data_IF_029550556389
#
_entry.id   IF_029550556389
#
_cell.length_a   1.000
_cell.length_b   1.000
_cell.length_c   1.000
_cell.angle_alpha   90.00
_cell.angle_beta   90.00
_cell.angle_gamma   90.00
#
_symmetry.space_group_name_H-M   'P 1'
#
loop_
_entity.id
_entity.type
_entity.pdbx_description
1 polymer ?
#
# COMPACT_ATOMS: atom_id res chain seq x y z
N UNK A 1 -20.34 -46.99 7.27
CA UNK A 1 -19.02 -46.50 7.07
C UNK A 1 -18.90 -44.83 7.89
N UNK A 2 -17.96 -45.56 8.96
CA UNK A 2 -17.61 -44.39 9.79
C UNK A 2 -16.35 -43.79 9.11
N UNK A 3 -16.87 -42.23 9.38
CA UNK A 3 -15.70 -41.09 9.02
C UNK A 3 -14.67 -41.26 10.16
N UNK A 4 -13.38 -41.79 9.99
CA UNK A 4 -12.82 -41.84 11.31
C UNK A 4 -12.41 -40.09 11.47
N UNK A 5 -13.11 -39.42 12.78
CA UNK A 5 -12.95 -38.65 13.17
C UNK A 5 -11.68 -37.50 13.77
N UNK A 6 -10.72 -38.82 13.56
CA UNK A 6 -9.33 -38.57 14.38
C UNK A 6 -8.64 -38.11 13.07
N UNK A 7 -8.50 -38.91 12.04
CA UNK A 7 -8.06 -37.85 10.78
C UNK A 7 -8.68 -36.67 10.44
N UNK A 8 -9.89 -36.35 10.63
CA UNK A 8 -10.36 -34.87 9.96
C UNK A 8 -9.66 -33.80 11.12
N UNK A 9 -9.64 -34.61 12.56
CA UNK A 9 -9.07 -33.31 13.57
C UNK A 9 -7.83 -33.19 13.44
N UNK A 10 -7.39 -33.99 13.10
CA UNK A 10 -5.36 -33.73 12.31
C UNK A 10 -5.33 -32.66 11.46
N UNK A 11 -6.13 -33.25 10.17
CA UNK A 11 -6.41 -32.11 9.15
C UNK A 11 -6.53 -31.53 9.53
N UNK A 12 -7.68 -30.58 10.39
CA UNK A 12 -7.99 -29.30 10.40
C UNK A 12 -6.61 -28.70 11.50
N UNK A 13 -6.41 -29.25 12.02
CA UNK A 13 -5.14 -29.12 13.38
C UNK A 13 -4.01 -28.18 12.48
N UNK A 14 -3.76 -29.33 11.66
CA UNK A 14 -2.42 -29.12 10.57
C UNK A 14 -2.56 -27.62 9.69
N UNK A 15 -3.90 -27.17 8.46
CA UNK A 15 -4.57 -26.69 8.38
C UNK A 15 -4.49 -24.91 9.57
N UNK A 16 -4.73 -25.11 10.52
CA UNK A 16 -4.69 -24.05 11.73
C UNK A 16 -3.09 -23.97 11.77
N UNK A 17 -2.65 -24.27 11.49
CA UNK A 17 -0.98 -24.00 12.03
C UNK A 17 -0.14 -23.47 10.66
N UNK A 18 -0.13 -23.95 9.57
CA UNK A 18 -0.04 -23.83 8.64
C UNK A 18 -1.08 -22.23 8.71
N UNK A 19 -2.11 -21.78 8.31
CA UNK A 19 -2.43 -20.63 8.25
C UNK A 19 -2.06 -19.26 9.12
N UNK A 20 -2.02 -19.54 10.72
CA UNK A 20 -1.15 -19.14 11.56
C UNK A 20 0.58 -18.76 10.93
N UNK A 21 0.84 -19.73 10.42
CA UNK A 21 2.44 -19.55 9.59
C UNK A 21 2.64 -18.52 8.47
N UNK A 22 1.65 -18.64 7.98
CA UNK A 22 1.64 -17.63 6.40
C UNK A 22 1.15 -16.52 7.18
N UNK A 23 -0.08 -15.99 7.85
CA UNK A 23 -0.31 -15.08 8.62
C UNK A 23 0.78 -14.51 9.07
N UNK A 24 1.93 -15.06 10.02
CA UNK A 24 3.20 -14.71 10.70
C UNK A 24 4.21 -14.19 9.47
N UNK A 25 4.04 -14.91 8.21
CA UNK A 25 4.65 -15.00 7.14
C UNK A 25 4.61 -13.37 6.46
N UNK A 26 3.51 -13.44 6.34
CA UNK A 26 2.83 -12.14 5.66
C UNK A 26 3.26 -10.78 6.52
N UNK A 27 2.53 -11.17 8.05
CA UNK A 27 3.58 -10.12 8.95
C UNK A 27 4.99 -9.46 8.48
N UNK A 28 5.81 -10.67 8.65
CA UNK A 28 6.92 -10.81 8.80
C UNK A 28 7.61 -10.02 6.99
N UNK A 29 6.95 -10.11 6.44
CA UNK A 29 6.86 -9.90 4.68
C UNK A 29 6.42 -8.31 4.56
N UNK A 30 5.44 -7.73 5.64
CA UNK A 30 5.02 -6.28 5.76
C UNK A 30 5.85 -5.35 6.45
N UNK A 31 6.42 -5.96 8.14
CA UNK A 31 7.57 -5.52 9.10
C UNK A 31 8.96 -5.20 8.58
N UNK A 32 9.08 -6.18 8.16
CA UNK A 32 11.31 -5.83 7.42
C UNK A 32 10.89 -5.01 6.14
N UNK A 33 10.21 -5.21 5.25
CA UNK A 33 10.29 -4.53 3.94
C UNK A 33 10.67 -2.41 4.64
N UNK A 34 11.88 -1.86 4.56
CA UNK A 34 11.85 -0.78 3.85
C UNK A 34 10.51 -0.63 2.55
N UNK A 35 9.88 0.44 2.82
CA UNK A 35 8.84 -0.05 1.58
C UNK A 35 8.78 1.26 1.07
N UNK A 36 9.63 0.95 -0.14
CA UNK A 36 9.66 1.64 -1.24
C UNK A 36 9.07 1.96 -2.15
N UNK A 37 7.78 1.54 -1.82
CA UNK A 37 6.64 2.15 -1.99
C UNK A 37 5.25 2.14 -1.39
N UNK A 38 4.71 3.86 -1.32
CA UNK A 38 3.96 3.48 -0.68
C UNK A 38 2.36 3.20 -1.34
N UNK A 39 0.92 2.83 -0.81
CA UNK A 39 0.09 2.86 -1.49
C UNK A 39 -0.88 3.93 -1.43
N UNK A 40 -2.14 4.39 -1.92
CA UNK A 40 -2.92 5.37 -1.67
C UNK A 40 -3.24 5.92 -0.62
N UNK A 41 -3.81 5.14 0.30
CA UNK A 41 -4.28 4.92 1.26
C UNK A 41 -3.09 5.36 2.70
N UNK A 42 -2.00 4.31 1.80
CA UNK A 42 -0.77 5.17 2.99
C UNK A 42 -0.30 6.33 2.99
N UNK A 43 -0.43 6.85 1.77
CA UNK A 43 0.11 8.46 1.27
C UNK A 43 -1.06 9.50 1.66
N UNK A 44 -2.02 8.63 1.56
CA UNK A 44 -3.44 9.48 2.49
C UNK A 44 -3.43 9.87 3.92
N UNK A 45 -3.12 9.16 4.77
CA UNK A 45 -2.70 8.65 5.93
C UNK A 45 -1.58 9.64 6.40
N UNK A 46 -0.64 9.36 5.78
CA UNK A 46 0.41 10.72 5.90
C UNK A 46 0.37 11.96 6.27
N UNK A 47 -0.71 11.99 5.01
CA UNK A 47 -0.59 13.44 4.99
C UNK A 47 -1.79 14.18 5.43
N UNK A 48 -2.50 13.25 5.77
CA UNK A 48 -4.13 13.92 6.47
C UNK A 48 -4.96 14.00 5.50
N UNK A 49 -5.10 13.79 4.23
CA UNK A 49 -6.00 13.61 3.30
C UNK A 49 -6.85 12.91 3.00
N UNK A 50 -7.71 12.57 1.46
CA UNK A 50 -8.83 11.57 1.21
C UNK A 50 -7.73 11.16 0.11
N UNK A 51 -8.20 10.31 0.08
CA UNK A 51 -7.49 8.76 -1.35
C UNK A 51 -7.85 9.35 -2.37
N UNK A 52 -9.08 9.91 -2.29
CA UNK A 52 -9.76 10.83 -3.70
C UNK A 52 -8.43 11.75 -4.12
N UNK A 53 -8.02 12.55 -2.93
CA UNK A 53 -7.38 13.87 -3.27
C UNK A 53 -6.07 13.18 -3.41
N UNK A 54 -5.26 11.91 -3.47
CA UNK A 54 -4.02 11.43 -3.90
C UNK A 54 -4.08 10.68 -5.15
N UNK A 55 -5.25 10.28 -5.56
CA UNK A 55 -5.55 10.09 -6.80
C UNK A 55 -5.75 10.69 -7.72
N UNK A 56 -5.72 12.15 -7.13
CA UNK A 56 -6.40 13.74 -8.32
C UNK A 56 -5.49 13.99 -8.76
N UNK A 57 -4.53 14.05 -7.73
CA UNK A 57 -2.59 14.18 -8.06
C UNK A 57 -1.98 13.38 -8.75
N UNK A 58 -2.58 12.14 -8.37
CA UNK A 58 -1.75 10.94 -10.08
C UNK A 58 -2.31 11.51 -11.51
N UNK A 59 -3.42 11.01 -11.02
CA UNK A 59 -3.77 10.84 -12.61
C UNK A 59 -4.30 12.95 -13.07
N UNK A 60 -4.60 13.77 -12.44
CA UNK A 60 -5.22 14.92 -12.88
C UNK A 60 -3.66 16.20 -12.54
N UNK A 61 -2.73 16.02 -11.48
CA UNK A 61 -1.97 16.38 -10.67
C UNK A 61 -2.36 17.86 -10.08
N UNK A 62 -1.44 18.77 -9.68
CA UNK A 62 -1.89 19.53 -8.74
C UNK A 62 -0.88 20.81 -9.31
N UNK A 63 -1.29 21.76 -9.10
CA UNK A 63 -1.42 23.23 -9.42
C UNK A 63 -0.20 24.06 -8.74
N UNK A 64 1.09 24.12 -8.67
CA UNK A 64 2.30 24.59 -8.15
C UNK A 64 1.94 26.29 -8.24
N UNK A 65 2.07 26.33 -6.61
CA UNK A 65 1.39 27.82 -5.68
C UNK A 65 2.47 29.10 -7.07
N UNK A 66 3.14 28.99 -7.02
CA UNK A 66 4.31 30.13 -7.63
C UNK A 66 4.10 29.94 -9.34
N UNK A 67 4.52 29.30 -9.62
CA UNK A 67 4.87 29.00 -11.28
C UNK A 67 3.62 28.24 -11.96
N UNK A 68 2.19 28.42 -11.27
CA UNK A 68 0.69 28.04 -11.67
C UNK A 68 0.86 26.91 -12.59
N UNK A 69 2.15 26.04 -12.85
CA UNK A 69 2.32 24.72 -13.68
C UNK A 69 1.45 23.65 -13.26
N UNK A 70 1.11 22.40 -13.67
CA UNK A 70 0.11 21.69 -13.20
C UNK A 70 1.45 19.92 -13.35
N UNK A 71 1.80 20.09 -11.63
CA UNK A 71 2.73 18.60 -11.19
C UNK A 71 2.06 17.53 -10.89
N UNK A 72 2.42 16.41 -11.61
CA UNK A 72 1.32 15.10 -11.23
C UNK A 72 2.28 14.44 -10.02
N UNK A 73 2.29 13.56 -9.53
CA UNK A 73 2.46 12.56 -8.50
C UNK A 73 3.29 11.62 -8.86
N UNK A 74 4.24 10.81 -9.24
CA UNK A 74 4.52 9.88 -9.82
C UNK A 74 4.28 8.46 -8.83
N UNK A 75 3.35 8.31 -10.19
CA UNK A 75 2.68 6.32 -9.12
C UNK A 75 3.10 5.55 -10.39
N UNK A 76 3.58 4.49 -10.02
CA UNK A 76 3.31 3.06 -10.56
C UNK A 76 1.96 2.36 -10.38
N UNK A 77 0.80 2.07 -11.45
CA UNK A 77 0.30 1.56 -11.57
C UNK A 77 0.47 -0.10 -11.83
N UNK A 78 0.25 -0.77 -10.82
CA UNK A 78 0.05 -1.96 -11.03
C UNK A 78 -1.05 -2.84 -11.70
N UNK A 79 -0.79 -4.02 -12.02
CA UNK A 79 -1.70 -4.97 -13.06
C UNK A 79 -3.31 -5.21 -12.32
N UNK A 80 -3.25 -5.45 -10.72
CA UNK A 80 -4.59 -5.11 -10.36
C UNK A 80 -5.30 -3.89 -10.14
N UNK A 81 -4.68 -2.53 -10.85
CA UNK A 81 -4.97 -1.69 -10.78
C UNK A 81 -5.17 -0.47 -9.57
N UNK A 82 -4.17 -1.00 -9.08
CA UNK A 82 -3.85 -0.28 -7.86
C UNK A 82 -2.75 0.89 -7.91
N UNK A 83 -2.53 1.80 -7.43
CA UNK A 83 -1.30 2.58 -7.81
C UNK A 83 -0.38 2.54 -6.32
N UNK A 84 1.37 2.38 -6.79
CA UNK A 84 2.12 2.15 -5.56
C UNK A 84 3.06 3.51 -6.16
N UNK A 85 3.53 4.54 -4.75
CA UNK A 85 4.21 5.99 -4.96
C UNK A 85 5.10 5.37 -4.69
N UNK A 86 6.44 5.96 -4.58
CA UNK A 86 7.83 5.75 -4.25
C UNK A 86 8.06 6.91 -3.34
N UNK A 87 8.24 6.51 -2.10
CA UNK A 87 8.79 7.00 -0.86
C UNK A 87 9.06 8.75 -1.76
N UNK A 88 10.03 8.56 -2.32
CA UNK A 88 11.26 9.52 -2.48
C UNK A 88 10.30 10.66 -3.65
N UNK A 89 9.55 9.90 -4.16
CA UNK A 89 8.92 10.39 -5.24
C UNK A 89 7.79 11.45 -4.60
N UNK A 90 7.49 10.98 -3.57
CA UNK A 90 6.56 11.51 -2.57
C UNK A 90 6.91 12.95 -1.77
N UNK A 91 8.48 12.59 -1.22
CA UNK A 91 8.75 13.95 -0.84
C UNK A 91 9.26 14.94 -1.43
N UNK A 92 9.78 14.30 -2.64
CA UNK A 92 10.66 15.64 -3.67
C UNK A 92 9.00 16.19 -3.99
N UNK A 93 7.72 15.38 -4.29
CA UNK A 93 6.86 16.04 -4.16
C UNK A 93 5.85 17.27 -3.74
N UNK A 94 6.18 16.55 -2.10
CA UNK A 94 5.64 17.55 -0.93
C UNK A 94 6.73 18.61 -0.73
N UNK A 95 7.67 18.69 -1.26
CA UNK A 95 9.04 19.77 -1.17
C UNK A 95 8.56 20.82 -2.19
N UNK A 96 8.10 20.90 -3.39
CA UNK A 96 7.19 21.44 -3.98
C UNK A 96 6.45 22.30 -4.01
N UNK A 97 5.69 22.07 -3.29
CA UNK A 97 4.38 22.53 -2.57
C UNK A 97 3.89 23.28 -1.16
N UNK A 98 5.36 23.02 -0.27
CA UNK A 98 5.86 23.13 1.16
C UNK A 98 6.99 24.33 1.52
N UNK A 99 7.83 24.46 0.20
CA UNK A 99 8.93 25.41 0.44
C UNK A 99 8.35 26.82 0.55
N UNK A 100 8.05 27.40 1.39
CA UNK A 100 7.75 29.28 1.82
C UNK A 100 8.71 29.76 1.64
#
# INVERSE_FOLDING_TARGET
>A
MEVHIPELTKLLTQVDLLSNQLSRMERLFFEKQDKPFLTVTDVATELRLSDYTIKAWINKGRKHPQTRKVIKLNAVKTDGGHYRIKRKDLETFNELFTSK
#
